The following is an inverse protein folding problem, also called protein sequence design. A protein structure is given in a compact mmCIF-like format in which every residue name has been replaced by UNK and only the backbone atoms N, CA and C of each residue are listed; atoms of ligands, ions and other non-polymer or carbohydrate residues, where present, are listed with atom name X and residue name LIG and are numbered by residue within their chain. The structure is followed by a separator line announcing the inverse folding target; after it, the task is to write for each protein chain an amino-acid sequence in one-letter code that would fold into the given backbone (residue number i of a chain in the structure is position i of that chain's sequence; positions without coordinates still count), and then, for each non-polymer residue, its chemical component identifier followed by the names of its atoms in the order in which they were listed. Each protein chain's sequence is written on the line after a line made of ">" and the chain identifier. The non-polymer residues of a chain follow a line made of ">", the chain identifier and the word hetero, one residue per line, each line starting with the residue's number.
data_IF_868688149093
#
_entry.id   IF_868688149093
#
_cell.length_a   1.000
_cell.length_b   1.000
_cell.length_c   1.000
_cell.angle_alpha   90.00
_cell.angle_beta   90.00
_cell.angle_gamma   90.00
#
_symmetry.space_group_name_H-M   'P 1'
#
loop_
_entity.id
_entity.type
_entity.pdbx_description
1 polymer ?
#
# COMPACT_ATOMS: atom_id res chain seq x y z
N UNK A 1 -12.22 11.20 -18.75
CA UNK A 1 -13.15 9.88 -17.97
C UNK A 1 -12.97 10.01 -16.83
N UNK A 2 -14.68 10.29 -16.76
CA UNK A 2 -14.43 10.57 -14.83
C UNK A 2 -15.06 9.29 -13.95
N UNK A 3 -14.80 8.92 -13.10
CA UNK A 3 -15.04 7.73 -11.64
C UNK A 3 -16.22 8.26 -11.66
N UNK A 4 -17.08 7.03 -11.62
CA UNK A 4 -18.34 6.44 -11.56
C UNK A 4 -19.33 6.94 -10.50
N UNK A 5 -17.78 7.50 -9.22
CA UNK A 5 -18.85 7.86 -7.95
C UNK A 5 -17.92 8.66 -7.40
N UNK A 6 -18.79 10.07 -7.74
CA UNK A 6 -17.75 10.74 -7.14
C UNK A 6 -17.76 11.20 -5.54
N UNK A 7 -18.64 10.38 -4.85
CA UNK A 7 -17.91 10.41 -3.76
C UNK A 7 -16.76 10.39 -3.42
N UNK A 8 -16.61 8.79 -3.87
CA UNK A 8 -15.11 8.20 -3.71
C UNK A 8 -13.80 9.57 -4.06
N UNK A 9 -14.30 9.99 -4.73
CA UNK A 9 -13.23 11.41 -5.76
C UNK A 9 -12.78 12.04 -4.60
N UNK A 10 -13.77 12.61 -3.59
CA UNK A 10 -13.84 13.14 -2.42
C UNK A 10 -12.98 12.84 -1.05
N UNK A 11 -13.72 11.66 -0.94
CA UNK A 11 -13.18 11.00 0.38
C UNK A 11 -11.71 9.86 -0.03
N UNK A 12 -11.51 9.62 -0.89
CA UNK A 12 -10.41 8.89 -1.21
C UNK A 12 -10.61 7.47 -0.98
N UNK A 13 -9.11 6.59 -0.80
CA UNK A 13 -9.59 5.47 -1.11
C UNK A 13 -8.13 4.82 0.38
N UNK A 14 -9.21 3.53 1.14
CA UNK A 14 -7.87 3.04 1.99
C UNK A 14 -7.27 1.86 1.17
N UNK A 15 -6.45 1.15 0.92
CA UNK A 15 -5.65 0.23 0.73
C UNK A 15 -5.35 -0.63 1.44
N UNK A 16 -5.82 -1.98 1.50
CA UNK A 16 -5.63 -2.89 2.19
C UNK A 16 -4.84 -4.11 1.20
N UNK A 17 -3.55 -4.81 2.35
CA UNK A 17 -2.83 -5.43 1.87
C UNK A 17 -2.95 -6.85 2.48
N UNK A 18 -3.74 -8.27 2.34
CA UNK A 18 -3.03 -9.51 3.02
C UNK A 18 -2.05 -9.85 2.38
N UNK A 19 -0.69 -10.29 3.42
CA UNK A 19 0.26 -10.85 2.59
C UNK A 19 0.27 -12.32 3.38
N UNK A 20 -0.56 -12.82 3.65
CA UNK A 20 -0.92 -14.25 4.00
C UNK A 20 -0.72 -15.00 2.73
N UNK A 21 0.66 -16.31 3.05
CA UNK A 21 1.38 -16.73 1.78
C UNK A 21 2.05 -16.16 0.81
N UNK A 22 2.77 -15.11 1.12
CA UNK A 22 3.53 -14.25 0.22
C UNK A 22 4.63 -15.08 0.13
N UNK A 23 5.45 -15.41 -0.94
CA UNK A 23 6.70 -16.39 -1.19
C UNK A 23 7.63 -15.47 -1.87
N UNK A 24 8.96 -16.15 -1.56
CA UNK A 24 10.24 -15.67 -2.04
C UNK A 24 9.80 -15.11 -3.34
N UNK A 25 9.11 -16.07 -4.44
CA UNK A 25 9.31 -15.85 -5.89
C UNK A 25 9.25 -14.61 -5.91
N UNK A 26 7.43 -14.46 -5.62
CA UNK A 26 6.76 -13.08 -5.51
C UNK A 26 7.64 -11.83 -5.26
N UNK A 27 8.13 -12.08 -3.95
CA UNK A 27 9.09 -10.53 -3.78
C UNK A 27 10.47 -10.49 -4.31
N UNK A 28 10.75 -11.57 -4.95
CA UNK A 28 12.26 -11.28 -6.37
C UNK A 28 11.17 -10.49 -7.36
N UNK A 29 10.08 -10.86 -7.67
CA UNK A 29 9.39 -10.00 -8.76
C UNK A 29 9.08 -8.68 -8.58
N UNK A 30 9.07 -8.46 -7.16
CA UNK A 30 8.14 -6.92 -6.62
C UNK A 30 9.78 -6.35 -6.38
N UNK A 31 10.66 -6.88 -6.32
CA UNK A 31 11.86 -5.61 -6.58
C UNK A 31 12.42 -5.14 -7.77
N UNK A 32 11.54 -5.83 -8.67
CA UNK A 32 12.44 -5.42 -10.13
C UNK A 32 12.18 -3.71 -10.37
N UNK A 33 13.22 -2.84 -10.72
CA UNK A 33 12.81 -1.50 -10.84
C UNK A 33 11.29 -1.24 -11.28
N UNK A 34 11.31 -2.07 -12.78
CA UNK A 34 9.93 -1.71 -13.59
C UNK A 34 8.72 -2.09 -12.40
N UNK A 35 8.57 -2.80 -11.71
CA UNK A 35 7.69 -3.06 -10.68
C UNK A 35 7.66 -2.09 -9.79
N UNK A 36 8.65 -1.16 -9.19
CA UNK A 36 8.56 -0.84 -8.07
C UNK A 36 8.37 0.55 -8.64
N UNK A 37 8.55 1.35 -9.63
CA UNK A 37 8.29 2.26 -10.66
C UNK A 37 6.77 2.16 -11.06
N UNK A 38 6.48 1.43 -11.18
CA UNK A 38 4.47 0.88 -11.45
C UNK A 38 3.70 1.09 -10.19
N UNK A 39 4.27 0.80 -9.17
CA UNK A 39 3.78 0.51 -7.98
C UNK A 39 3.43 1.96 -7.27
N UNK A 40 5.56 2.95 -7.14
CA UNK A 40 5.39 3.93 -7.24
C UNK A 40 4.41 5.30 -7.58
N UNK A 41 4.36 4.85 -8.97
CA UNK A 41 3.45 5.41 -10.29
C UNK A 41 1.95 5.49 -9.61
N UNK A 42 1.07 4.22 -9.22
CA UNK A 42 -0.10 3.88 -8.80
C UNK A 42 -0.56 4.48 -7.54
N UNK A 43 0.81 4.43 -6.69
CA UNK A 43 0.60 5.09 -5.80
C UNK A 43 0.59 7.13 -5.42
N UNK A 44 0.85 7.17 -6.27
CA UNK A 44 1.16 9.06 -6.53
C UNK A 44 0.77 9.27 -7.44
N UNK A 45 0.64 8.63 -8.62
CA UNK A 45 -0.32 9.41 -9.77
C UNK A 45 -1.68 9.22 -9.74
N UNK A 46 -2.16 10.25 -9.09
CA UNK A 46 -3.52 10.57 -9.51
C UNK A 46 -3.96 10.17 -10.66
N UNK A 47 -4.96 9.11 -10.62
CA UNK A 47 -6.24 9.10 -11.34
C UNK A 47 -7.17 9.81 -10.27
N UNK A 48 -8.71 9.57 -10.72
CA UNK A 48 -9.56 11.13 -9.63
C UNK A 48 -9.47 10.25 -8.39
N UNK A 49 -8.97 9.63 -7.36
CA UNK A 49 -8.88 9.29 -6.17
C UNK A 49 -7.98 9.14 -5.49
N UNK A 50 -8.11 9.37 -4.32
CA UNK A 50 -6.79 9.91 -3.18
C UNK A 50 -6.64 8.83 -2.83
N UNK A 51 -5.36 7.82 -2.30
CA UNK A 51 -5.26 7.18 -1.60
C UNK A 51 -4.85 7.76 -0.05
N UNK A 52 -5.73 7.60 0.84
CA UNK A 52 -5.46 8.32 2.11
C UNK A 52 -4.46 7.29 2.80
N UNK A 53 -4.69 5.82 2.79
CA UNK A 53 -3.54 5.39 3.72
C UNK A 53 -3.57 3.93 3.07
N UNK A 54 -2.24 3.24 3.32
CA UNK A 54 -2.24 1.81 2.76
C UNK A 54 -1.81 0.96 4.20
N UNK A 55 -2.26 0.28 4.09
CA UNK A 55 -2.09 -1.07 5.31
C UNK A 55 -1.93 -2.65 4.80
N UNK A 56 -0.97 -2.54 5.38
CA UNK A 56 -0.32 -4.02 4.34
C UNK A 56 -0.79 -4.87 6.56
N UNK A 57 -0.72 -6.51 5.89
CA UNK A 57 -1.16 -7.11 6.98
C UNK A 57 0.11 -8.34 6.99
N UNK A 58 0.14 -9.48 7.80
CA UNK A 58 0.67 -10.45 7.78
C UNK A 58 2.04 -10.41 7.18
N UNK A 59 3.02 -9.13 7.20
CA UNK A 59 4.16 -8.91 6.38
C UNK A 59 4.88 -10.18 6.86
N UNK A 60 5.29 -11.16 5.98
CA UNK A 60 6.74 -11.23 6.17
C UNK A 60 7.90 -10.33 6.31
N UNK A 61 9.17 -10.64 6.90
CA UNK A 61 10.60 -10.19 7.44
C UNK A 61 10.96 -10.11 5.87
N UNK A 62 10.82 -10.30 4.93
CA UNK A 62 11.11 -10.44 3.19
C UNK A 62 10.62 -9.04 2.73
N UNK A 63 9.27 -8.92 3.07
CA UNK A 63 8.29 -7.47 2.73
C UNK A 63 9.13 -6.50 2.91
N UNK A 64 9.20 -6.66 4.09
CA UNK A 64 10.53 -5.03 4.72
C UNK A 64 11.44 -4.65 3.72
N UNK A 65 12.10 -6.14 3.05
CA UNK A 65 13.45 -5.45 1.79
C UNK A 65 12.74 -4.99 1.04
N UNK A 66 11.32 -5.33 0.12
CA UNK A 66 10.55 -4.56 -1.38
C UNK A 66 10.04 -3.84 -0.91
N UNK A 67 9.58 -2.77 0.51
CA UNK A 67 9.40 -1.62 1.41
C UNK A 67 10.07 -0.83 1.07
N UNK A 68 11.23 -1.29 1.26
CA UNK A 68 13.22 -0.66 1.25
C UNK A 68 12.96 -0.32 0.04
N UNK A 69 12.86 -1.07 -0.79
CA UNK A 69 13.49 -0.90 -2.36
C UNK A 69 12.89 0.19 -2.67
N UNK A 70 11.08 0.00 -2.67
CA UNK A 70 10.11 0.93 -2.86
C UNK A 70 10.18 2.11 -2.45
N UNK A 71 10.73 2.62 -1.61
CA UNK A 71 10.24 4.11 -0.62
C UNK A 71 11.50 5.05 -1.46
N UNK A 72 12.59 4.90 -2.28
CA UNK A 72 13.39 6.15 -2.52
C UNK A 72 12.22 6.68 -3.72
N UNK A 73 11.09 5.53 -4.47
CA UNK A 73 10.70 6.30 -5.17
C UNK A 73 9.28 6.69 -4.92
N UNK A 74 8.51 6.59 -3.22
CA UNK A 74 7.53 7.59 -2.62
C UNK A 74 7.90 8.71 -2.62
N UNK A 75 7.25 9.76 -2.30
CA UNK A 75 6.87 11.03 -1.95
C UNK A 75 7.02 11.01 -0.30
N UNK A 76 7.62 11.71 0.68
CA UNK A 76 7.35 11.52 2.17
C UNK A 76 5.84 11.68 2.34
N UNK A 77 5.50 12.20 1.95
CA UNK A 77 3.76 12.35 2.35
C UNK A 77 2.79 10.45 1.68
N UNK A 78 3.72 9.86 1.36
CA UNK A 78 2.67 8.55 0.76
C UNK A 78 3.82 8.03 1.86
N UNK A 79 5.49 8.11 2.09
CA UNK A 79 5.46 7.00 3.42
C UNK A 79 5.41 7.02 4.20
N UNK A 80 4.50 8.26 4.70
CA UNK A 80 3.97 8.43 6.14
C UNK A 80 3.00 8.24 6.09
N UNK A 81 1.92 7.84 4.95
CA UNK A 81 0.62 6.63 4.68
C UNK A 81 0.26 5.08 4.77
N UNK A 82 1.70 4.87 4.75
CA UNK A 82 2.05 3.41 4.62
C UNK A 82 2.38 2.86 5.69
N UNK A 83 1.28 1.96 6.41
CA UNK A 83 1.90 1.22 7.75
C UNK A 83 1.61 -0.52 7.50
N UNK A 84 2.87 -0.93 7.98
CA UNK A 84 2.65 -2.46 8.04
C UNK A 84 2.23 -3.15 9.70
N UNK A 85 1.84 -3.98 9.53
CA UNK A 85 1.18 -4.86 10.79
C UNK A 85 1.48 -6.89 10.51
N UNK A 86 1.86 -6.78 11.58
CA UNK A 86 2.04 -8.03 11.78
C UNK A 86 0.98 -9.40 11.77
N UNK A 87 -0.06 -8.88 12.46
CA UNK A 87 -1.54 -9.38 12.04
C UNK A 87 -2.44 -8.33 12.13
N UNK A 88 -3.37 -8.77 11.06
CA UNK A 88 -4.56 -7.72 10.81
C UNK A 88 -5.26 -7.83 11.94
N UNK A 89 -5.54 -8.60 13.49
CA UNK A 89 -6.07 -8.00 14.69
C UNK A 89 -5.52 -6.97 15.13
N UNK A 90 -4.63 -6.88 14.66
CA UNK A 90 -3.83 -5.45 15.96
C UNK A 90 -4.24 -3.93 14.61
N UNK A 91 -4.74 -4.45 13.40
CA UNK A 91 -5.73 -2.95 12.74
C UNK A 91 -7.05 -2.81 13.35
N UNK A 92 -7.74 -3.65 13.34
CA UNK A 92 -8.74 -3.69 14.48
C UNK A 92 -9.17 -3.24 15.43
N UNK A 93 -7.56 -3.41 16.63
CA UNK A 93 -7.61 -2.81 17.65
C UNK A 93 -7.12 -1.57 17.47
N UNK A 94 -6.40 -1.08 16.73
CA UNK A 94 -5.94 0.45 16.66
C UNK A 94 -7.05 1.17 15.91
N UNK A 95 -8.30 0.45 15.19
CA UNK A 95 -9.28 1.61 14.28
C UNK A 95 -10.78 1.28 15.13
N UNK A 96 -10.87 1.61 16.37
CA UNK A 96 -12.29 1.06 17.20
C UNK A 96 -13.03 1.51 16.49
N UNK A 97 -13.89 0.33 15.83
CA UNK A 97 -14.95 0.10 15.18
C UNK A 97 -15.69 1.28 15.43
N UNK A 98 -16.79 2.27 14.90
CA UNK A 98 -17.77 3.30 15.17
C UNK A 98 -19.16 2.08 15.22
#
# INVERSE_FOLDING_TARGET
>A
MGARWPATQVHGVVILIDLTGFSWRQAVHMVRPSFLRQAARFLQASTPVRVKAVHIYNEPGIFSTVYTALRPFLKQKMVDRVSLYAVFLLFVRIYPSH
#
